data_IF_442535959890
#
_entry.id   IF_442535959890
#
_cell.length_a   1.000
_cell.length_b   1.000
_cell.length_c   1.000
_cell.angle_alpha   90.00
_cell.angle_beta   90.00
_cell.angle_gamma   90.00
#
_symmetry.space_group_name_H-M   'P 1'
#
loop_
_entity.id
_entity.type
_entity.pdbx_description
1 polymer ?
#
# COMPACT_ATOMS: atom_id res chain seq x y z
N UNK A 1 30.31 30.16 27.74
CA UNK A 1 30.05 29.98 26.35
C UNK A 1 29.15 28.26 26.71
N UNK A 2 27.86 28.62 26.66
CA UNK A 2 26.75 28.01 26.77
C UNK A 2 26.41 27.09 26.04
N UNK A 3 26.90 25.86 25.99
CA UNK A 3 26.56 24.31 24.74
C UNK A 3 24.80 25.00 24.72
N UNK A 4 24.59 24.98 23.20
CA UNK A 4 23.46 24.93 23.04
C UNK A 4 22.78 23.72 23.08
N UNK A 5 21.92 23.83 23.36
CA UNK A 5 20.96 22.50 23.27
C UNK A 5 20.93 22.00 22.16
N UNK A 6 21.40 20.76 21.83
CA UNK A 6 21.13 20.17 20.67
C UNK A 6 20.08 19.69 19.86
N UNK A 7 19.15 20.81 19.86
CA UNK A 7 17.65 20.66 19.17
C UNK A 7 17.82 20.28 18.13
N UNK A 8 16.75 20.07 17.35
CA UNK A 8 16.66 19.54 15.75
C UNK A 8 17.50 20.54 15.23
N UNK A 9 18.40 20.50 14.35
CA UNK A 9 18.93 21.24 13.44
C UNK A 9 18.30 21.99 12.21
N UNK A 10 17.86 23.30 12.12
CA UNK A 10 16.96 23.43 10.67
C UNK A 10 16.98 23.18 9.95
N UNK A 11 18.47 22.76 9.34
CA UNK A 11 18.68 22.00 8.50
C UNK A 11 18.15 20.73 8.64
N UNK A 12 18.21 20.13 9.56
CA UNK A 12 17.52 18.46 9.23
C UNK A 12 15.87 18.74 9.05
N UNK A 13 15.20 19.93 10.17
CA UNK A 13 13.88 19.85 9.93
C UNK A 13 13.32 20.31 7.93
N UNK A 14 14.43 21.83 7.54
CA UNK A 14 14.41 21.43 6.09
C UNK A 14 14.05 19.97 4.82
N UNK A 15 15.51 19.49 5.48
CA UNK A 15 15.71 18.29 4.50
C UNK A 15 14.08 17.26 5.16
N UNK A 16 13.72 17.14 6.07
CA UNK A 16 12.84 16.02 6.33
C UNK A 16 11.65 16.47 5.71
N UNK A 17 11.26 18.22 5.37
CA UNK A 17 9.98 18.92 4.72
C UNK A 17 10.23 18.53 2.91
N UNK A 18 11.55 18.72 2.55
CA UNK A 18 12.06 18.64 1.12
C UNK A 18 11.82 17.13 1.06
N UNK A 19 12.63 16.16 1.70
CA UNK A 19 12.31 14.65 1.43
C UNK A 19 10.86 14.59 0.90
N UNK A 20 9.65 14.55 2.31
CA UNK A 20 8.50 14.58 2.24
C UNK A 20 7.91 15.15 1.12
N UNK A 21 7.74 16.09 1.11
CA UNK A 21 6.96 17.00 -0.09
C UNK A 21 7.71 16.29 -1.66
N UNK A 22 8.65 16.34 -1.54
CA UNK A 22 9.06 16.23 -3.20
C UNK A 22 8.19 14.56 -3.47
N UNK A 23 8.75 13.72 -2.03
CA UNK A 23 8.23 11.83 -2.20
C UNK A 23 6.30 12.40 -2.71
N UNK A 24 6.08 13.00 -1.86
CA UNK A 24 4.62 13.27 -1.96
C UNK A 24 3.88 14.00 -3.60
N UNK A 25 4.82 14.72 -4.16
CA UNK A 25 4.86 15.11 -5.36
C UNK A 25 4.91 13.86 -6.75
N UNK A 26 6.07 13.29 -6.31
CA UNK A 26 6.39 11.75 -6.83
C UNK A 26 5.47 10.32 -7.10
N UNK A 27 4.51 11.02 -5.30
CA UNK A 27 3.31 9.87 -5.59
C UNK A 27 2.50 10.04 -6.87
N UNK A 28 2.51 11.62 -6.83
CA UNK A 28 0.95 11.75 -7.64
C UNK A 28 1.12 11.81 -9.55
N UNK A 29 2.58 11.17 -9.55
CA UNK A 29 2.68 11.02 -10.97
C UNK A 29 2.56 9.84 -11.69
N UNK A 30 2.25 10.16 -13.03
CA UNK A 30 1.78 8.52 -13.65
C UNK A 30 2.86 7.52 -14.15
N UNK A 31 3.99 7.87 -13.98
CA UNK A 31 5.01 7.24 -14.54
C UNK A 31 5.30 6.23 -13.21
N UNK A 32 5.41 5.10 -12.88
CA UNK A 32 5.36 4.00 -12.13
C UNK A 32 6.86 4.33 -11.32
N UNK A 33 7.92 4.51 -12.46
CA UNK A 33 8.96 4.49 -11.43
C UNK A 33 9.41 6.07 -10.57
N UNK A 34 8.39 6.90 -10.87
CA UNK A 34 8.13 8.21 -10.42
C UNK A 34 7.87 7.99 -9.41
N UNK A 35 6.91 7.09 -8.93
CA UNK A 35 5.84 6.40 -7.83
C UNK A 35 6.74 5.81 -6.53
N UNK A 36 7.53 5.10 -7.52
CA UNK A 36 8.87 4.27 -6.76
C UNK A 36 9.80 5.04 -5.88
N UNK A 37 10.19 6.16 -7.01
CA UNK A 37 10.92 6.98 -5.97
C UNK A 37 10.30 7.74 -4.96
N UNK A 38 8.90 8.38 -5.18
CA UNK A 38 8.19 9.09 -4.49
C UNK A 38 8.52 7.95 -2.68
N UNK A 39 8.04 6.74 -3.21
CA UNK A 39 8.04 5.61 -1.61
C UNK A 39 9.63 6.03 -1.33
N UNK A 40 10.12 6.04 -2.08
CA UNK A 40 11.93 5.41 -1.74
C UNK A 40 12.38 7.15 -0.99
N UNK A 41 11.86 8.30 -1.49
CA UNK A 41 12.18 9.44 -0.69
C UNK A 41 11.25 9.79 0.74
N UNK A 42 9.94 9.58 0.36
CA UNK A 42 8.74 9.67 1.67
C UNK A 42 9.78 8.81 2.84
N UNK A 43 9.85 7.65 2.20
CA UNK A 43 10.37 6.30 3.54
C UNK A 43 11.68 7.23 4.04
N UNK A 44 12.75 7.43 3.29
CA UNK A 44 13.49 8.22 3.73
C UNK A 44 13.46 9.75 4.91
N UNK A 45 12.16 10.21 4.36
CA UNK A 45 11.95 11.77 5.07
C UNK A 45 11.02 10.84 6.21
N UNK A 46 10.86 9.68 6.59
CA UNK A 46 9.67 9.43 7.55
C UNK A 46 11.29 9.07 8.60
N UNK A 47 12.10 8.07 8.24
CA UNK A 47 12.96 7.65 8.92
C UNK A 47 13.86 8.69 9.91
N UNK A 48 14.01 9.81 8.82
CA UNK A 48 14.80 11.37 9.93
C UNK A 48 13.57 12.12 10.39
N UNK A 49 12.68 11.85 10.54
CA UNK A 49 11.70 12.81 11.34
C UNK A 49 11.19 11.38 12.54
N UNK A 50 11.38 10.47 12.46
CA UNK A 50 11.31 9.35 13.80
C UNK A 50 12.69 9.58 14.53
N UNK A 51 14.08 9.82 13.82
CA UNK A 51 15.28 9.59 14.38
C UNK A 51 15.16 11.39 14.94
N UNK A 52 14.11 12.53 14.58
CA UNK A 52 14.05 13.94 15.15
C UNK A 52 13.58 13.89 16.53
N UNK A 53 12.79 12.79 16.75
CA UNK A 53 11.88 12.54 17.82
C UNK A 53 12.40 12.11 19.10
N UNK A 54 13.74 12.03 19.47
CA UNK A 54 14.72 10.70 19.69
C UNK A 54 16.20 11.92 20.29
N UNK A 55 16.52 12.24 21.30
CA UNK A 55 17.39 12.58 22.14
C UNK A 55 18.68 12.13 21.14
N UNK A 56 19.98 13.17 20.75
CA UNK A 56 20.95 13.13 20.13
C UNK A 56 21.95 12.59 21.59
N UNK A 57 23.05 11.81 21.06
CA UNK A 57 24.07 11.61 21.86
C UNK A 57 25.26 10.39 21.09
N UNK A 58 25.70 9.70 22.57
CA UNK A 58 26.51 8.57 21.73
C UNK A 58 25.86 7.41 21.33
N UNK A 59 26.34 6.35 20.62
CA UNK A 59 25.93 4.96 20.11
C UNK A 59 25.19 4.28 21.24
N UNK A 60 24.02 3.95 21.57
CA UNK A 60 23.37 3.04 22.34
C UNK A 60 24.31 1.84 22.34
N UNK A 61 25.47 1.87 23.10
CA UNK A 61 26.26 0.72 22.84
C UNK A 61 26.41 0.98 24.78
N UNK A 62 26.90 -0.53 25.53
CA UNK A 62 27.27 -0.49 27.06
C UNK A 62 28.88 0.25 26.68
N UNK A 63 29.34 1.01 27.73
CA UNK A 63 30.78 1.34 27.88
C UNK A 63 31.04 2.70 26.60
N UNK A 64 30.06 3.08 25.68
CA UNK A 64 30.72 4.07 25.12
C UNK A 64 30.06 5.41 25.74
N UNK A 65 29.29 5.85 26.63
CA UNK A 65 28.94 6.73 27.42
C UNK A 65 28.13 6.30 28.94
N UNK A 66 28.25 7.58 29.53
CA UNK A 66 27.06 7.36 30.98
C UNK A 66 26.14 7.32 30.30
N UNK A 67 25.46 6.98 30.84
CA UNK A 67 23.49 6.75 30.45
C UNK A 67 22.83 8.23 29.99
N UNK A 68 23.56 9.41 30.57
CA UNK A 68 22.58 10.56 30.26
C UNK A 68 23.10 11.01 29.11
N UNK A 69 24.00 10.67 28.44
CA UNK A 69 25.08 11.23 27.10
C UNK A 69 24.40 10.32 26.14
N UNK A 70 24.08 9.47 26.11
CA UNK A 70 23.69 8.11 24.86
C UNK A 70 22.70 8.92 23.87
N UNK A 71 22.66 8.55 22.94
CA UNK A 71 21.37 8.19 22.27
C UNK A 71 20.02 7.92 22.16
N UNK A 72 18.72 7.89 21.82
CA UNK A 72 17.95 6.92 22.50
C UNK A 72 17.75 5.56 21.50
N UNK A 73 17.90 4.70 21.96
CA UNK A 73 17.80 3.38 21.47
C UNK A 73 16.76 2.91 20.56
N UNK A 74 15.43 3.25 21.30
CA UNK A 74 14.32 3.17 21.01
C UNK A 74 13.88 3.97 19.26
N UNK A 75 14.13 5.44 19.13
CA UNK A 75 13.80 5.68 17.46
C UNK A 75 15.21 5.13 16.32
N UNK A 76 15.86 4.50 16.85
CA UNK A 76 16.97 3.74 16.27
C UNK A 76 16.60 2.22 16.10
N UNK A 77 15.69 1.90 16.72
CA UNK A 77 15.20 -0.07 16.27
C UNK A 77 14.10 0.74 15.62
N UNK A 78 13.43 1.48 15.66
CA UNK A 78 12.22 1.79 15.11
C UNK A 78 12.72 2.26 13.50
N UNK A 79 13.72 2.51 13.53
CA UNK A 79 14.14 3.00 11.84
C UNK A 79 14.70 1.87 11.38
N UNK A 80 15.60 1.10 12.48
CA UNK A 80 15.84 0.02 11.60
C UNK A 80 15.12 -0.67 11.10
N UNK A 81 13.87 -0.84 11.79
CA UNK A 81 12.73 -1.65 11.26
C UNK A 81 11.75 -1.09 9.93
N UNK A 82 11.63 0.30 9.96
CA UNK A 82 10.97 1.21 9.10
C UNK A 82 11.83 1.05 7.91
N UNK A 83 13.38 0.83 7.55
CA UNK A 83 14.51 0.63 6.37
C UNK A 83 13.69 -0.76 5.74
N UNK A 84 13.70 -1.67 6.93
CA UNK A 84 13.58 -2.94 6.29
C UNK A 84 12.20 -2.89 5.40
N UNK A 85 11.36 -2.99 5.92
CA UNK A 85 9.75 -2.36 5.83
C UNK A 85 9.92 -1.73 4.17
N UNK A 86 10.45 -0.72 3.84
CA UNK A 86 10.52 -0.13 3.04
C UNK A 86 11.10 -0.33 2.14
N UNK A 87 12.49 -1.18 2.27
CA UNK A 87 13.41 -2.34 1.27
C UNK A 87 12.11 -3.11 0.26
N UNK A 88 11.74 -3.97 1.68
CA UNK A 88 10.81 -5.04 1.54
C UNK A 88 9.59 -4.84 0.39
N UNK A 89 8.87 -3.55 0.56
CA UNK A 89 8.06 -2.61 -0.18
C UNK A 89 8.62 -2.70 -1.45
N UNK A 90 9.70 -1.66 -1.21
CA UNK A 90 9.93 -1.35 -3.03
C UNK A 90 10.76 -2.78 -3.41
N UNK A 91 11.12 -3.52 -2.94
CA UNK A 91 11.74 -4.63 -4.04
C UNK A 91 10.12 -5.10 -4.65
N UNK A 92 9.57 -5.56 -3.92
CA UNK A 92 7.87 -5.99 -3.85
C UNK A 92 7.69 -5.40 -5.44
N UNK A 93 7.47 -3.58 -4.97
CA UNK A 93 6.70 -3.18 -6.16
C UNK A 93 7.79 -3.04 -7.17
N UNK A 94 8.91 -2.87 -7.23
CA UNK A 94 9.49 -2.95 -8.07
C UNK A 94 9.95 -4.19 -9.13
N UNK A 95 9.33 -5.15 -8.84
CA UNK A 95 9.16 -6.56 -9.07
C UNK A 95 7.80 -6.55 -9.63
N UNK A 96 6.65 -5.77 -9.19
CA UNK A 96 5.40 -5.31 -9.84
C UNK A 96 5.46 -4.37 -11.35
N UNK A 97 6.50 -3.30 -10.91
CA UNK A 97 6.77 -2.60 -12.13
C UNK A 97 7.61 -2.83 -13.47
N UNK A 98 9.07 -3.79 -13.02
CA UNK A 98 8.90 -4.97 -13.96
C UNK A 98 8.42 -5.56 -14.68
N UNK A 99 7.37 -6.39 -13.68
CA UNK A 99 6.19 -7.26 -14.87
C UNK A 99 5.19 -6.62 -15.59
N UNK A 100 4.96 -5.45 -15.22
CA UNK A 100 3.79 -4.61 -15.58
C UNK A 100 4.94 -3.68 -16.77
N UNK A 101 6.11 -3.50 -16.77
CA UNK A 101 7.03 -2.94 -18.24
C UNK A 101 7.02 -3.93 -19.25
N UNK A 102 7.31 -5.43 -18.42
CA UNK A 102 7.49 -6.25 -19.45
C UNK A 102 6.25 -6.74 -19.88
N UNK A 103 5.27 -6.15 -19.90
CA UNK A 103 3.84 -6.93 -19.98
C UNK A 103 2.86 -5.72 -21.20
N UNK A 104 3.15 -4.53 -20.35
CA UNK A 104 2.53 -3.41 -21.29
C UNK A 104 3.80 -2.64 -22.15
N UNK A 105 4.67 -2.48 -21.98
CA UNK A 105 5.65 -1.83 -22.91
C UNK A 105 6.26 -0.44 -22.50
N UNK A 106 5.14 0.09 -21.63
CA UNK A 106 5.08 1.10 -20.94
C UNK A 106 4.92 1.33 -19.58
N UNK A 107 5.88 2.53 -18.75
CA UNK A 107 5.84 2.51 -17.41
C UNK A 107 4.60 3.75 -17.01
N UNK A 108 3.81 4.19 -17.52
CA UNK A 108 2.40 4.79 -17.50
C UNK A 108 1.49 4.04 -16.97
N UNK A 109 1.00 4.62 -15.86
CA UNK A 109 -0.57 3.94 -15.11
C UNK A 109 -1.56 4.66 -15.71
N UNK A 110 -1.94 3.29 -17.02
CA UNK A 110 -3.47 3.78 -17.54
C UNK A 110 -4.08 3.73 -17.16
N UNK A 111 -5.51 4.39 -17.47
CA UNK A 111 -6.44 4.43 -17.23
C UNK A 111 -7.26 3.16 -17.65
N UNK A 112 -8.59 2.32 -16.84
CA UNK A 112 -8.93 1.29 -17.86
C UNK A 112 -10.20 2.20 -18.39
N UNK A 113 -10.27 1.24 -19.94
CA UNK A 113 -10.92 1.60 -20.80
C UNK A 113 -12.34 1.05 -20.16
N UNK A 114 -12.48 0.86 -19.26
CA UNK A 114 -14.34 0.27 -18.60
C UNK A 114 -14.59 1.78 -18.17
N UNK A 115 -12.94 2.30 -17.31
CA UNK A 115 -13.99 3.86 -16.43
C UNK A 115 -14.12 4.77 -17.70
N UNK A 116 -14.01 4.74 -18.89
CA UNK A 116 -13.94 5.46 -20.01
C UNK A 116 -15.78 5.46 -20.35
N UNK A 117 -15.80 3.86 -20.26
CA UNK A 117 -16.75 3.52 -20.78
C UNK A 117 -18.19 3.69 -19.68
N UNK A 118 -18.18 3.64 -18.23
CA UNK A 118 -18.67 4.57 -16.91
C UNK A 118 -19.25 5.79 -16.91
N UNK A 119 -17.83 6.74 -17.28
CA UNK A 119 -18.26 8.01 -17.16
C UNK A 119 -19.00 8.99 -18.39
N UNK A 120 -18.94 7.62 -19.62
CA UNK A 120 -19.61 8.41 -21.15
C UNK A 120 -21.25 7.67 -20.78
N UNK A 121 -21.58 6.50 -19.89
CA UNK A 121 -22.90 5.79 -19.88
C UNK A 121 -23.37 6.94 -18.47
N UNK A 122 -22.78 7.64 -17.67
CA UNK A 122 -23.19 8.55 -16.70
C UNK A 122 -23.60 10.00 -17.45
N UNK A 123 -22.87 9.92 -18.73
CA UNK A 123 -22.99 11.74 -19.07
C UNK A 123 -24.21 11.65 -19.64
N UNK A 124 -24.43 10.09 -19.91
CA UNK A 124 -26.08 9.43 -20.73
C UNK A 124 -27.36 10.12 -19.45
N UNK A 125 -27.31 9.92 -18.56
CA UNK A 125 -27.76 9.89 -17.14
C UNK A 125 -28.87 8.76 -17.31
N UNK A 126 -27.91 7.21 -18.06
CA UNK A 126 -28.66 6.05 -17.55
C UNK A 126 -27.56 5.55 -16.70
N UNK A 127 -27.91 5.92 -15.25
CA UNK A 127 -27.74 5.82 -14.22
C UNK A 127 -28.95 4.76 -13.87
N UNK A 128 -28.24 3.24 -14.24
CA UNK A 128 -28.74 1.77 -13.73
C UNK A 128 -30.43 2.22 -13.81
N UNK A 129 -30.95 1.81 -15.54
CA UNK A 129 -32.46 1.24 -15.38
C UNK A 129 -32.41 0.63 -14.24
N UNK A 130 -33.17 0.85 -13.16
CA UNK A 130 -33.18 -0.06 -11.58
C UNK A 130 -33.25 -1.13 -12.12
N UNK A 131 -32.50 -2.17 -12.02
CA UNK A 131 -32.77 -3.82 -12.30
C UNK A 131 -34.35 -3.80 -11.32
N UNK A 132 -35.36 -4.05 -11.97
CA UNK A 132 -36.69 -4.06 -11.35
C UNK A 132 -36.83 -5.93 -11.57
N UNK A 133 -36.11 -6.46 -11.39
CA UNK A 133 -36.06 -7.65 -11.25
C UNK A 133 -36.94 -8.55 -11.80
N UNK A 134 -36.88 -8.62 -13.83
CA UNK A 134 -37.48 -8.99 -14.25
C UNK A 134 -37.50 -10.40 -14.91
N UNK A 135 -36.83 -11.18 -13.86
CA UNK A 135 -36.33 -12.51 -13.77
C UNK A 135 -37.83 -12.98 -12.95
N UNK A 136 -38.93 -13.10 -13.43
CA UNK A 136 -40.34 -14.32 -12.64
C UNK A 136 -39.28 -15.53 -12.52
N UNK A 137 -39.46 -16.56 -11.59
CA UNK A 137 -38.82 -17.68 -11.47
C UNK A 137 -39.04 -18.71 -12.45
N UNK A 138 -39.39 -18.66 -13.49
CA UNK A 138 -40.01 -19.14 -14.84
C UNK A 138 -39.12 -19.65 -16.27
N UNK A 139 -37.87 -18.59 -16.39
CA UNK A 139 -37.19 -17.91 -17.31
C UNK A 139 -35.93 -19.04 -17.65
N UNK A 140 -35.32 -19.39 -16.60
CA UNK A 140 -33.72 -19.89 -16.07
C UNK A 140 -33.98 -22.09 -17.12
N UNK A 141 -34.12 -21.61 -18.58
CA UNK A 141 -33.63 -23.26 -18.84
C UNK A 141 -32.57 -24.21 -18.26
N UNK A 142 -31.96 -23.82 -17.53
CA UNK A 142 -30.50 -24.14 -16.74
C UNK A 142 -31.18 -24.35 -15.27
N UNK A 143 -32.65 -24.32 -14.99
CA UNK A 143 -32.58 -24.81 -14.04
C UNK A 143 -33.27 -26.47 -13.73
N UNK A 144 -32.39 -26.97 -13.90
CA UNK A 144 -32.27 -28.77 -13.90
C UNK A 144 -32.68 -28.94 -12.28
N UNK A 145 -34.08 -29.03 -12.19
CA UNK A 145 -34.54 -29.72 -10.27
C UNK A 145 -33.96 -30.69 -10.53
N UNK A 146 -33.01 -31.20 -9.45
CA UNK A 146 -32.83 -32.17 -8.59
C UNK A 146 -33.80 -33.15 -8.30
N UNK A 147 -34.74 -33.47 -9.19
CA UNK A 147 -35.55 -34.81 -8.45
C UNK A 147 -35.02 -35.91 -7.26
N UNK A 148 -36.31 -35.30 -6.42
CA UNK A 148 -35.31 -35.81 -4.90
C UNK A 148 -34.93 -36.83 -4.68
N UNK A 149 -34.20 -37.42 -4.26
CA UNK A 149 -33.91 -38.90 -4.48
C UNK A 149 -34.91 -39.24 -3.89
N UNK A 150 -35.23 -40.90 -5.00
CA UNK A 150 -36.14 -41.26 -4.53
C UNK A 150 -35.26 -42.85 -3.86
N UNK A 151 -35.60 -42.48 -2.38
CA UNK A 151 -35.23 -43.13 -1.16
C UNK A 151 -35.78 -44.72 -1.51
N UNK A 152 -34.87 -45.40 -2.26
CA UNK A 152 -35.51 -47.01 -2.73
C UNK A 152 -35.49 -47.11 -1.05
N UNK A 153 -36.85 -47.71 -0.89
CA UNK A 153 -37.44 -48.34 0.09
C UNK A 153 -36.54 -50.05 0.00
N UNK A 154 -35.85 -50.38 0.86
CA UNK A 154 -35.63 -51.73 0.64
C UNK A 154 -36.63 -52.70 1.49
N UNK A 155 -37.42 -52.91 0.97
CA UNK A 155 -38.86 -54.31 1.15
C UNK A 155 -37.97 -55.39 -0.14
N UNK A 156 -37.16 -55.99 0.07
CA UNK A 156 -37.28 -57.52 0.23
C UNK A 156 -36.39 -58.27 1.59
N UNK A 157 -37.42 -58.78 2.26
CA UNK A 157 -38.26 -59.87 2.23
C UNK A 157 -36.89 -60.97 1.52
N UNK A 158 -36.18 -61.70 2.79
CA UNK A 158 -35.27 -63.04 2.63
C UNK A 158 -35.16 -63.29 4.11
N UNK A 159 -36.18 -64.02 4.68
CA UNK A 159 -36.27 -65.10 5.41
C UNK A 159 -37.38 -65.74 6.19
#
# INVERSE_FOLDING_TARGET
MTRGAAGPTLVLVLAVGVLVATGVTLLLERSLTRILLGIILLGNGVNLLILLGGRSGAAPLAGTALAGGMSDALPQAMVLTAVVITFGLTAFLLAVAYRAWFTSGDDEVQDDLEDRQIVRLAGRDEVAAADLGGEGPDDDREQVDPEPARRRLRRDEES
#
